data_IF_212586759671
#
_entry.id   IF_212586759671
#
_cell.length_a   1.000
_cell.length_b   1.000
_cell.length_c   1.000
_cell.angle_alpha   90.00
_cell.angle_beta   90.00
_cell.angle_gamma   90.00
#
_symmetry.space_group_name_H-M   'P 1'
#
loop_
_entity.id
_entity.type
_entity.pdbx_description
1 polymer ?
#
# COMPACT_ATOMS: atom_id res chain seq x y z
N UNK A 1 -31.33 -46.79 37.15
CA UNK A 1 -32.12 -45.78 35.62
C UNK A 1 -30.33 -45.37 35.41
N UNK A 2 -30.02 -45.41 35.04
CA UNK A 2 -28.75 -44.48 34.32
C UNK A 2 -28.06 -43.69 34.56
N UNK A 3 -26.51 -43.65 34.87
CA UNK A 3 -25.94 -42.81 35.04
C UNK A 3 -24.95 -42.80 33.63
N UNK A 4 -24.66 -41.43 33.60
CA UNK A 4 -24.08 -41.06 31.97
C UNK A 4 -22.35 -40.81 31.93
N UNK A 5 -21.92 -42.05 30.41
CA UNK A 5 -20.40 -42.60 30.75
C UNK A 5 -19.16 -41.37 30.49
N UNK A 6 -18.39 -41.02 31.03
CA UNK A 6 -17.22 -40.54 30.82
C UNK A 6 -16.64 -41.73 29.73
N UNK A 7 -16.52 -41.24 28.19
CA UNK A 7 -15.54 -41.47 27.35
C UNK A 7 -14.13 -40.89 27.43
N UNK A 8 -13.04 -41.80 27.88
CA UNK A 8 -11.62 -41.38 27.83
C UNK A 8 -11.08 -42.33 26.28
N UNK A 9 -10.63 -41.14 26.03
CA UNK A 9 -9.86 -42.75 24.57
C UNK A 9 -8.27 -41.88 24.52
N UNK A 10 -7.92 -42.93 25.24
CA UNK A 10 -6.25 -43.23 25.02
C UNK A 10 -5.30 -43.55 23.82
N UNK A 11 -4.86 -43.15 23.20
CA UNK A 11 -4.10 -43.75 21.98
C UNK A 11 -2.93 -43.92 22.33
N UNK A 12 -2.55 -45.35 22.40
CA UNK A 12 -1.48 -46.21 22.79
C UNK A 12 -0.44 -46.24 21.21
N UNK A 13 0.45 -45.79 21.71
CA UNK A 13 1.83 -45.69 20.48
C UNK A 13 2.27 -47.01 20.64
N UNK A 14 2.63 -47.86 19.74
CA UNK A 14 3.33 -49.22 19.06
C UNK A 14 3.69 -49.17 17.73
N UNK A 15 5.09 -49.39 17.07
CA UNK A 15 5.68 -49.13 16.53
C UNK A 15 5.24 -50.17 15.01
N UNK A 16 5.31 -49.50 13.81
CA UNK A 16 6.56 -50.72 12.62
C UNK A 16 5.24 -51.44 11.67
N UNK A 17 5.01 -51.05 10.70
CA UNK A 17 5.40 -51.77 9.22
C UNK A 17 5.49 -50.48 7.87
N UNK A 18 6.99 -50.18 7.88
CA UNK A 18 7.16 -49.26 6.20
C UNK A 18 6.80 -50.19 5.66
N UNK A 19 5.89 -48.63 4.67
CA UNK A 19 5.71 -48.75 3.19
C UNK A 19 5.64 -47.23 2.28
N UNK A 20 7.03 -47.30 1.81
CA UNK A 20 6.91 -46.07 0.93
C UNK A 20 6.03 -46.04 -0.18
N UNK A 21 5.26 -44.75 0.20
CA UNK A 21 4.39 -44.81 -0.69
C UNK A 21 4.79 -43.07 -1.30
N UNK A 22 5.87 -43.15 -2.49
CA UNK A 22 6.61 -41.88 -2.74
C UNK A 22 5.34 -41.64 -3.70
N UNK A 23 4.28 -40.30 -3.31
CA UNK A 23 3.47 -39.57 -4.08
C UNK A 23 4.21 -38.45 -4.87
N UNK A 24 4.43 -39.15 -5.93
CA UNK A 24 5.22 -37.38 -7.04
C UNK A 24 3.94 -36.96 -7.87
N UNK A 25 3.71 -36.01 -7.12
CA UNK A 25 2.91 -34.55 -7.44
C UNK A 25 3.83 -34.15 -8.11
N UNK A 26 3.59 -34.27 -9.27
CA UNK A 26 3.84 -33.12 -10.90
C UNK A 26 3.29 -31.66 -10.46
N UNK A 27 4.01 -30.95 -10.30
CA UNK A 27 3.26 -29.00 -10.21
C UNK A 27 3.25 -28.92 -11.86
N UNK A 28 1.97 -28.65 -12.51
CA UNK A 28 1.89 -27.76 -13.31
C UNK A 28 2.23 -26.26 -13.14
N UNK A 29 2.77 -25.39 -13.93
CA UNK A 29 3.27 -24.61 -13.49
C UNK A 29 2.40 -23.51 -13.16
N UNK A 30 2.87 -22.34 -12.02
CA UNK A 30 2.98 -21.50 -11.94
C UNK A 30 1.78 -20.27 -12.30
N UNK A 31 0.92 -20.32 -12.87
CA UNK A 31 0.71 -19.03 -13.14
C UNK A 31 0.26 -17.79 -12.46
N UNK A 32 0.53 -16.72 -12.42
CA UNK A 32 1.22 -15.45 -11.82
C UNK A 32 0.03 -15.15 -11.07
N UNK A 33 0.48 -14.81 -9.92
CA UNK A 33 -0.48 -14.44 -8.37
C UNK A 33 0.39 -13.16 -8.73
N UNK A 34 0.24 -12.19 -9.78
CA UNK A 34 1.33 -11.19 -9.99
C UNK A 34 -0.08 -10.05 -10.37
N UNK A 35 -1.15 -10.00 -9.55
CA UNK A 35 -2.10 -8.73 -9.23
C UNK A 35 -2.19 -8.98 -7.63
N UNK A 36 -1.80 -7.48 -7.52
CA UNK A 36 -1.30 -6.75 -6.01
C UNK A 36 0.28 -6.54 -5.36
N UNK A 37 0.94 -5.87 -6.23
CA UNK A 37 1.76 -5.60 -5.50
C UNK A 37 1.61 -3.97 -6.35
N UNK A 38 0.64 -2.88 -5.58
CA UNK A 38 0.85 -2.06 -5.31
C UNK A 38 2.10 -1.09 -6.21
N UNK A 39 1.89 -0.89 -7.69
CA UNK A 39 2.32 0.64 -8.23
C UNK A 39 3.53 1.32 -8.29
N UNK A 40 4.56 0.61 -7.57
CA UNK A 40 5.86 1.53 -7.30
C UNK A 40 6.71 1.58 -8.70
N UNK A 41 6.67 1.10 -9.80
CA UNK A 41 7.89 1.24 -10.62
C UNK A 41 7.50 1.50 -12.11
N UNK A 42 6.23 1.88 -12.21
CA UNK A 42 5.98 2.67 -13.52
C UNK A 42 6.13 4.03 -13.72
N UNK A 43 7.07 4.26 -14.45
CA UNK A 43 7.24 6.10 -14.47
C UNK A 43 7.36 6.11 -16.41
N UNK A 44 7.07 7.51 -16.71
CA UNK A 44 7.12 8.14 -17.75
C UNK A 44 8.84 7.87 -18.43
N UNK A 45 8.37 8.05 -19.60
CA UNK A 45 10.10 7.88 -19.82
C UNK A 45 9.85 8.55 -21.75
N UNK A 46 10.34 9.64 -21.85
CA UNK A 46 10.59 10.55 -23.10
C UNK A 46 12.37 9.90 -23.99
N UNK A 47 12.08 9.63 -25.37
CA UNK A 47 13.25 8.88 -25.36
C UNK A 47 13.34 10.08 -27.02
N UNK A 48 14.22 10.29 -27.65
CA UNK A 48 14.78 11.49 -28.50
C UNK A 48 16.13 11.12 -29.83
N UNK A 49 16.18 10.97 -30.41
CA UNK A 49 17.32 10.45 -31.27
C UNK A 49 17.92 11.03 -32.53
N UNK A 50 19.12 11.28 -33.01
CA UNK A 50 19.38 11.75 -34.27
C UNK A 50 19.14 10.46 -35.69
N UNK A 51 18.64 9.54 -35.21
CA UNK A 51 18.31 8.75 -36.13
C UNK A 51 16.66 8.91 -36.61
N UNK A 52 16.68 8.90 -38.35
CA UNK A 52 15.06 9.05 -38.61
C UNK A 52 14.41 7.64 -38.31
N UNK A 53 14.05 6.43 -37.67
CA UNK A 53 13.82 5.58 -37.66
C UNK A 53 12.29 5.77 -36.37
N UNK A 54 11.21 5.96 -37.09
CA UNK A 54 9.77 6.20 -36.35
C UNK A 54 9.59 4.50 -36.32
N UNK A 55 9.67 3.94 -35.23
CA UNK A 55 9.07 3.01 -34.79
C UNK A 55 8.12 2.96 -33.81
N UNK A 56 6.65 2.97 -34.11
CA UNK A 56 5.73 3.43 -33.35
C UNK A 56 4.76 2.17 -32.75
N UNK A 57 5.51 2.63 -31.22
CA UNK A 57 4.62 1.92 -29.75
C UNK A 57 3.36 2.09 -29.95
N UNK A 58 2.64 1.14 -29.44
CA UNK A 58 1.08 1.28 -29.18
C UNK A 58 0.79 2.32 -28.04
N UNK A 59 0.30 2.99 -28.42
CA UNK A 59 0.10 4.42 -27.51
C UNK A 59 -0.97 3.80 -25.93
N UNK A 60 -1.35 2.79 -26.06
CA UNK A 60 -2.25 2.47 -24.93
C UNK A 60 -1.72 1.27 -23.46
N UNK A 61 -0.26 1.07 -23.89
CA UNK A 61 0.20 -0.35 -23.20
C UNK A 61 0.95 0.04 -22.37
N UNK A 62 1.07 -0.57 -20.93
CA UNK A 62 1.99 -0.39 -20.17
C UNK A 62 3.20 -1.42 -20.68
N UNK A 63 4.65 -0.78 -21.22
CA UNK A 63 5.32 -1.74 -21.02
C UNK A 63 6.28 -1.89 -19.89
N UNK A 64 6.38 -3.67 -20.28
CA UNK A 64 7.33 -4.32 -19.21
C UNK A 64 8.58 -3.50 -19.25
N UNK A 65 9.45 -3.91 -18.57
CA UNK A 65 11.48 -3.91 -18.49
C UNK A 65 12.12 -4.89 -19.68
N UNK A 66 10.85 -5.42 -19.67
CA UNK A 66 11.99 -6.44 -21.00
C UNK A 66 11.53 -5.93 -22.28
N UNK A 67 10.34 -5.86 -22.42
CA UNK A 67 9.50 -5.36 -23.71
C UNK A 67 10.40 -3.95 -24.54
N UNK A 68 10.48 -2.71 -22.93
CA UNK A 68 11.16 -1.91 -22.98
C UNK A 68 12.49 -1.63 -23.66
N UNK A 69 12.82 -3.34 -22.92
CA UNK A 69 14.91 -3.24 -23.75
C UNK A 69 14.81 -3.70 -24.67
N UNK A 70 13.73 -4.47 -25.24
CA UNK A 70 13.69 -5.06 -26.65
C UNK A 70 13.17 -3.82 -28.13
N UNK A 71 12.51 -2.83 -27.40
CA UNK A 71 12.34 -1.52 -27.90
C UNK A 71 13.40 -0.79 -28.12
N UNK A 72 14.48 -0.62 -27.00
CA UNK A 72 16.09 0.09 -27.11
C UNK A 72 16.48 -0.56 -28.16
N UNK A 73 16.54 -1.99 -28.36
CA UNK A 73 17.70 -2.87 -28.97
C UNK A 73 17.21 -3.10 -30.45
N UNK A 74 16.27 -1.91 -30.68
CA UNK A 74 15.81 -2.00 -32.21
C UNK A 74 16.01 -0.62 -32.51
N UNK A 75 16.58 0.52 -31.24
CA UNK A 75 16.74 1.34 -32.02
C UNK A 75 18.43 1.49 -31.51
N UNK A 76 19.36 0.81 -30.92
CA UNK A 76 20.59 0.50 -30.77
C UNK A 76 21.16 -0.27 -31.67
N UNK A 77 21.07 -0.78 -32.50
CA UNK A 77 21.73 -1.14 -34.30
C UNK A 77 22.78 -0.83 -34.43
N UNK A 78 23.23 1.14 -34.82
CA UNK A 78 23.94 1.66 -34.59
C UNK A 78 25.24 1.95 -33.81
N UNK A 79 25.02 0.94 -32.81
CA UNK A 79 25.92 1.59 -31.39
C UNK A 79 25.92 2.55 -30.89
N UNK A 80 24.86 3.76 -30.77
CA UNK A 80 24.54 5.03 -30.33
C UNK A 80 25.33 5.21 -29.15
N UNK A 81 25.80 6.37 -28.53
CA UNK A 81 25.81 6.91 -27.43
C UNK A 81 24.45 7.14 -26.51
N UNK A 82 24.19 6.43 -25.63
CA UNK A 82 23.10 6.55 -24.51
C UNK A 82 22.97 7.27 -23.24
N UNK A 83 22.48 8.31 -23.63
CA UNK A 83 22.29 9.40 -22.51
C UNK A 83 20.94 8.97 -21.54
N UNK A 84 21.07 8.90 -20.24
CA UNK A 84 19.81 8.96 -19.77
C UNK A 84 19.78 10.11 -18.36
N UNK A 85 18.78 11.08 -18.73
CA UNK A 85 18.57 11.53 -17.93
C UNK A 85 17.84 11.14 -16.89
N UNK A 86 17.78 11.48 -15.49
CA UNK A 86 17.10 10.68 -14.20
C UNK A 86 17.04 11.79 -13.47
N UNK A 87 15.38 11.76 -13.01
CA UNK A 87 14.53 12.64 -11.99
C UNK A 87 14.55 11.94 -11.21
N UNK A 88 14.48 12.45 -9.79
CA UNK A 88 13.94 11.89 -8.33
C UNK A 88 12.53 11.23 -8.90
N UNK A 89 11.82 12.56 -9.20
CA UNK A 89 10.05 12.21 -9.33
C UNK A 89 9.64 12.70 -10.77
N UNK A 90 8.61 12.09 -11.29
CA UNK A 90 8.71 12.24 -12.75
C UNK A 90 6.86 11.78 -13.25
N UNK A 91 6.26 12.88 -13.97
CA UNK A 91 4.54 12.24 -14.23
C UNK A 91 4.46 12.58 -15.73
N UNK A 92 3.28 11.57 -15.83
CA UNK A 92 2.91 12.60 -17.39
C UNK A 92 2.17 13.88 -17.25
N UNK A 93 1.59 14.23 -16.55
CA UNK A 93 1.11 15.92 -16.44
C UNK A 93 2.45 16.88 -16.11
N UNK A 94 3.96 16.32 -15.60
CA UNK A 94 5.03 17.64 -16.04
C UNK A 94 5.16 17.54 -17.17
N UNK A 95 4.77 16.57 -18.50
CA UNK A 95 5.13 16.90 -19.80
C UNK A 95 4.00 17.85 -20.50
N UNK A 96 4.40 19.04 -19.93
CA UNK A 96 3.79 20.21 -21.03
C UNK A 96 4.25 21.05 -21.74
N UNK A 97 4.01 21.83 -22.80
CA UNK A 97 5.08 22.68 -23.51
C UNK A 97 5.53 23.83 -22.36
N UNK A 98 4.85 24.02 -21.31
CA UNK A 98 5.10 25.18 -20.64
C UNK A 98 6.69 25.24 -19.78
N UNK A 99 6.74 23.89 -19.00
CA UNK A 99 7.73 23.15 -18.45
C UNK A 99 9.13 22.37 -19.37
N UNK A 100 8.87 22.19 -20.73
CA UNK A 100 9.67 21.41 -21.67
C UNK A 100 9.80 22.14 -22.93
N UNK A 101 10.27 23.49 -22.97
CA UNK A 101 9.58 24.63 -24.75
C UNK A 101 11.15 23.73 -25.36
N UNK A 102 12.30 23.50 -24.75
CA UNK A 102 13.32 23.00 -25.49
C UNK A 102 13.38 21.48 -25.78
N UNK A 103 12.85 20.67 -24.85
CA UNK A 103 13.09 19.64 -25.26
C UNK A 103 12.35 18.52 -26.33
N UNK A 104 10.99 19.15 -26.66
CA UNK A 104 10.32 19.00 -28.03
C UNK A 104 10.81 19.21 -29.43
N UNK A 105 11.81 19.73 -28.97
CA UNK A 105 12.27 20.40 -30.61
C UNK A 105 13.87 19.98 -30.57
N UNK A 106 14.40 18.71 -29.68
CA UNK A 106 15.46 18.04 -29.91
C UNK A 106 15.65 16.64 -30.14
N UNK A 107 16.39 16.62 -31.08
CA UNK A 107 16.44 15.22 -32.18
C UNK A 107 15.42 15.33 -33.48
N UNK A 108 15.80 14.38 -34.36
CA UNK A 108 15.18 14.03 -35.48
C UNK A 108 13.87 13.27 -35.65
N UNK A 109 13.70 12.56 -34.44
CA UNK A 109 12.57 11.63 -33.98
C UNK A 109 12.66 11.58 -32.22
N UNK A 110 11.16 11.64 -31.95
CA UNK A 110 11.02 11.84 -30.73
C UNK A 110 9.65 10.43 -30.28
N UNK A 111 9.32 10.22 -29.26
CA UNK A 111 8.90 9.27 -28.91
C UNK A 111 8.52 9.54 -27.44
N UNK A 112 7.19 9.88 -26.80
CA UNK A 112 6.82 9.58 -25.52
C UNK A 112 6.46 8.49 -25.21
N UNK A 113 6.31 7.58 -24.45
CA UNK A 113 6.47 6.22 -23.55
C UNK A 113 5.17 6.44 -21.98
N UNK A 114 3.79 6.87 -21.86
CA UNK A 114 3.76 7.44 -20.55
C UNK A 114 3.89 6.11 -19.61
N UNK A 115 4.37 5.14 -19.83
CA UNK A 115 4.06 3.93 -18.75
C UNK A 115 4.94 2.52 -19.22
N UNK A 116 6.40 3.09 -18.08
CA UNK A 116 7.34 2.24 -18.45
C UNK A 116 7.48 1.37 -17.31
N UNK A 117 7.96 0.26 -16.79
CA UNK A 117 8.09 -0.75 -15.58
C UNK A 117 9.59 -0.63 -15.97
N UNK A 118 10.21 -0.22 -14.35
CA UNK A 118 11.83 0.06 -14.42
C UNK A 118 12.70 0.63 -15.37
N UNK A 119 12.53 1.43 -15.93
CA UNK A 119 13.31 1.81 -16.98
C UNK A 119 15.05 1.82 -17.11
N UNK A 120 15.11 2.16 -15.65
CA UNK A 120 16.75 1.93 -14.97
C UNK A 120 17.37 0.60 -15.59
N UNK A 121 16.60 -0.43 -14.68
CA UNK A 121 16.78 -1.35 -15.07
C UNK A 121 17.30 -1.98 -16.60
N UNK A 122 16.18 -1.71 -17.79
CA UNK A 122 16.39 -2.06 -18.74
C UNK A 122 17.15 -1.24 -19.71
N UNK A 123 17.81 -0.06 -19.35
CA UNK A 123 19.37 0.97 -19.84
C UNK A 123 20.33 0.28 -19.40
N UNK A 124 20.38 -0.53 -18.48
CA UNK A 124 21.31 -1.44 -18.00
C UNK A 124 21.70 -2.55 -18.31
N UNK A 125 20.65 -3.16 -18.87
CA UNK A 125 20.95 -4.44 -19.69
C UNK A 125 21.00 -3.84 -20.90
N UNK A 126 20.95 -2.98 -21.49
CA UNK A 126 21.21 -2.37 -23.17
C UNK A 126 22.37 -2.04 -23.26
N UNK A 127 22.81 -1.01 -22.10
CA UNK A 127 24.56 -0.90 -22.37
C UNK A 127 24.94 -1.15 -21.56
N UNK A 128 26.24 -2.49 -21.52
CA UNK A 128 26.83 -2.90 -20.69
C UNK A 128 28.07 -2.14 -20.06
N UNK A 129 28.46 -0.81 -20.44
CA UNK A 129 29.36 -0.29 -19.83
C UNK A 129 28.98 1.22 -19.21
N UNK A 130 28.78 1.34 -18.05
CA UNK A 130 28.39 2.95 -17.44
C UNK A 130 29.75 3.93 -17.50
N UNK A 131 29.63 5.10 -18.10
CA UNK A 131 30.91 5.91 -18.29
C UNK A 131 30.22 7.04 -17.62
N UNK A 132 31.10 7.81 -17.06
CA UNK A 132 30.88 9.00 -16.67
C UNK A 132 30.92 10.37 -16.96
N UNK A 133 30.46 11.69 -17.02
CA UNK A 133 30.00 12.76 -17.91
C UNK A 133 31.25 13.16 -18.61
N UNK A 134 32.13 13.23 -17.27
CA UNK A 134 33.82 13.54 -17.37
C UNK A 134 34.61 12.51 -18.95
N UNK A 135 33.89 11.15 -19.02
CA UNK A 135 34.76 10.37 -19.79
C UNK A 135 33.80 9.67 -20.87
N UNK A 136 33.78 10.27 -21.76
CA UNK A 136 32.28 10.14 -22.89
C UNK A 136 33.30 9.05 -23.68
N UNK A 137 32.92 7.58 -23.87
CA UNK A 137 33.55 6.69 -24.69
C UNK A 137 33.73 7.27 -26.38
N UNK A 138 34.80 7.07 -26.98
CA UNK A 138 34.92 7.55 -28.64
C UNK A 138 34.21 6.30 -29.31
N UNK A 139 33.97 5.11 -28.86
CA UNK A 139 33.36 4.04 -29.75
C UNK A 139 32.71 2.70 -28.61
N UNK A 140 32.15 2.45 -29.10
CA UNK A 140 31.18 1.39 -28.64
C UNK A 140 29.51 1.86 -27.84
N UNK A 141 29.14 0.96 -27.66
CA UNK A 141 28.02 1.41 -26.80
C UNK A 141 28.06 1.81 -25.25
N UNK A 142 27.38 2.89 -24.88
CA UNK A 142 28.29 3.60 -23.40
C UNK A 142 26.95 4.32 -22.84
N UNK A 143 26.43 4.24 -21.53
CA UNK A 143 25.71 4.48 -20.96
C UNK A 143 25.87 5.38 -20.19
N UNK A 144 25.74 7.17 -20.13
CA UNK A 144 25.79 7.72 -19.85
C UNK A 144 24.28 7.91 -18.78
N UNK A 145 24.95 8.05 -17.29
CA UNK A 145 23.83 8.49 -16.70
C UNK A 145 23.88 9.92 -15.46
N UNK A 146 22.78 10.81 -16.24
CA UNK A 146 22.88 12.08 -15.61
C UNK A 146 21.66 12.12 -14.51
N UNK A 147 22.16 12.67 -13.62
CA UNK A 147 21.44 12.54 -12.00
C UNK A 147 20.83 14.03 -12.23
N UNK A 148 19.51 14.41 -11.79
CA UNK A 148 19.15 16.12 -11.70
C UNK A 148 18.42 15.84 -10.49
N UNK A 149 19.19 16.01 -9.50
CA UNK A 149 19.09 15.76 -8.05
C UNK A 149 19.18 17.10 -7.22
N UNK A 150 19.46 18.72 -7.79
CA UNK A 150 19.56 19.45 -7.54
C UNK A 150 18.41 20.45 -6.99
N UNK A 151 17.45 20.06 -6.40
CA UNK A 151 15.88 20.78 -5.69
C UNK A 151 16.99 21.40 -5.12
N UNK A 152 16.15 23.18 -5.07
CA UNK A 152 16.17 23.92 -4.09
C UNK A 152 15.24 24.15 -3.40
N UNK A 153 14.90 24.42 -1.89
CA UNK A 153 13.75 24.43 -1.66
C UNK A 153 13.12 25.69 -1.51
N UNK A 154 13.43 26.88 -2.14
CA UNK A 154 12.73 27.93 -2.70
C UNK A 154 12.32 27.93 -3.71
N UNK A 155 12.35 26.67 -4.76
CA UNK A 155 12.12 26.90 -6.45
C UNK A 155 10.83 26.05 -6.40
N UNK A 156 9.65 26.69 -7.12
CA UNK A 156 8.37 26.30 -7.50
C UNK A 156 8.55 24.85 -8.76
N UNK A 157 7.92 23.96 -8.52
CA UNK A 157 8.28 22.32 -9.50
C UNK A 157 8.54 23.00 -11.10
N UNK A 158 7.49 23.80 -11.40
CA UNK A 158 7.64 24.20 -12.62
C UNK A 158 8.60 25.14 -13.12
N UNK A 159 9.63 25.82 -12.26
CA UNK A 159 10.93 26.79 -12.24
C UNK A 159 11.71 25.49 -12.85
N UNK A 160 12.12 24.23 -11.59
CA UNK A 160 12.84 23.33 -11.60
C UNK A 160 13.29 22.82 -13.06
N UNK A 161 11.71 22.30 -13.71
CA UNK A 161 11.72 21.43 -14.62
C UNK A 161 12.25 22.21 -15.78
N UNK A 162 11.66 23.68 -16.25
CA UNK A 162 11.97 24.22 -17.05
C UNK A 162 14.08 24.28 -16.75
N UNK A 163 14.51 24.69 -15.85
CA UNK A 163 16.00 24.76 -15.66
C UNK A 163 16.33 23.45 -15.88
N UNK A 164 16.29 22.59 -15.48
CA UNK A 164 16.66 21.21 -16.13
C UNK A 164 16.20 20.86 -17.67
N UNK A 165 15.52 21.06 -18.06
CA UNK A 165 14.82 21.51 -19.51
C UNK A 165 16.80 22.08 -20.52
N UNK A 166 16.60 23.46 -19.66
CA UNK A 166 17.78 24.19 -20.45
C UNK A 166 19.43 23.45 -19.90
N UNK A 167 18.96 22.29 -18.63
CA UNK A 167 20.48 21.65 -18.86
C UNK A 167 20.43 20.62 -20.12
N UNK A 168 19.73 20.00 -19.58
CA UNK A 168 19.37 18.81 -20.41
C UNK A 168 19.73 19.43 -22.42
N UNK A 169 19.21 20.13 -22.89
CA UNK A 169 19.47 20.93 -24.06
C UNK A 169 20.95 21.41 -23.85
N UNK A 170 21.74 21.69 -22.97
CA UNK A 170 23.33 21.76 -22.98
C UNK A 170 23.58 20.55 -23.51
N UNK A 171 23.56 19.68 -22.06
CA UNK A 171 24.25 18.53 -22.18
C UNK A 171 24.04 17.65 -24.03
N UNK A 172 22.99 17.62 -24.02
CA UNK A 172 23.38 17.11 -25.78
C UNK A 172 23.32 17.90 -26.55
N UNK A 173 23.67 18.79 -27.05
CA UNK A 173 24.42 19.77 -27.96
C UNK A 173 26.28 19.89 -27.62
N UNK A 174 26.34 19.20 -26.24
CA UNK A 174 27.98 18.62 -26.50
C UNK A 174 28.33 17.70 -26.59
N UNK A 175 27.43 17.25 -26.12
CA UNK A 175 27.41 15.07 -26.62
C UNK A 175 27.61 15.53 -28.20
N UNK A 176 26.24 16.41 -29.32
CA UNK A 176 26.67 15.99 -30.20
C UNK A 176 28.01 16.30 -31.05
N UNK A 177 28.57 17.31 -30.37
CA UNK A 177 29.84 17.61 -31.00
C UNK A 177 30.94 16.21 -30.60
N UNK A 178 30.77 15.54 -29.97
CA UNK A 178 31.65 14.57 -29.76
C UNK A 178 31.11 13.19 -30.48
N UNK A 179 30.31 13.04 -30.59
CA UNK A 179 29.43 11.73 -31.66
C UNK A 179 28.34 12.51 -32.36
N UNK A 180 28.07 11.65 -33.72
CA UNK A 180 26.89 11.98 -34.44
C UNK A 180 25.96 11.16 -34.46
N UNK A 181 25.94 9.85 -33.34
CA UNK A 181 25.04 9.54 -33.24
C UNK A 181 24.51 9.22 -31.80
N UNK A 182 23.46 9.75 -31.05
CA UNK A 182 23.49 9.70 -29.65
C UNK A 182 21.66 9.67 -29.41
N UNK A 183 21.40 8.56 -29.23
CA UNK A 183 20.15 8.33 -28.04
C UNK A 183 20.08 8.77 -26.96
N UNK A 184 19.33 9.44 -26.39
CA UNK A 184 18.48 10.33 -25.17
C UNK A 184 17.28 9.65 -24.99
N UNK A 185 17.42 9.41 -23.20
CA UNK A 185 16.08 9.15 -22.49
C UNK A 185 16.14 10.15 -21.63
N UNK A 186 15.10 10.40 -21.00
CA UNK A 186 14.34 10.64 -20.02
C UNK A 186 13.58 10.23 -19.02
N UNK A 187 13.74 10.32 -17.70
CA UNK A 187 13.05 9.34 -17.37
C UNK A 187 13.31 9.65 -15.64
N UNK A 188 12.26 9.12 -14.72
CA UNK A 188 12.71 9.39 -12.83
C UNK A 188 12.51 7.94 -12.10
N UNK A 189 13.32 7.72 -10.98
CA UNK A 189 13.22 6.79 -10.16
C UNK A 189 11.99 6.08 -9.88
N UNK A 190 11.12 7.81 -9.41
CA UNK A 190 9.75 7.40 -8.65
C UNK A 190 8.75 8.52 -9.82
N UNK A 191 7.43 7.83 -9.40
CA UNK A 191 6.31 8.35 -9.86
C UNK A 191 6.00 9.96 -9.17
N UNK A 192 5.66 11.22 -9.72
CA UNK A 192 5.18 12.19 -9.26
C UNK A 192 4.33 12.16 -8.05
N UNK A 193 3.59 11.18 -8.24
CA UNK A 193 1.92 10.77 -7.53
C UNK A 193 2.75 9.64 -6.76
N UNK A 194 2.78 9.61 -5.46
CA UNK A 194 2.76 9.15 -4.27
C UNK A 194 1.41 9.77 -4.26
N UNK A 195 0.21 9.10 -4.00
CA UNK A 195 -1.27 9.15 -3.09
C UNK A 195 -0.41 9.57 -1.69
N UNK A 196 -0.49 10.66 -1.34
CA UNK A 196 -0.73 10.25 0.35
C UNK A 196 -1.45 9.20 0.58
N UNK A 197 -1.50 8.88 1.78
CA UNK A 197 -2.67 7.81 2.07
C UNK A 197 -3.27 9.27 2.95
N UNK A 198 -4.30 9.51 1.61
CA UNK A 198 -5.50 10.36 2.19
C UNK A 198 -6.42 9.44 1.88
N UNK A 199 -7.08 8.25 3.35
CA UNK A 199 -8.06 8.01 3.43
C UNK A 199 -9.00 9.06 2.90
N UNK A 200 -9.88 8.09 2.10
CA UNK A 200 -11.15 8.92 1.32
C UNK A 200 -12.07 9.85 2.32
N UNK A 201 -11.99 10.30 3.71
CA UNK A 201 -12.90 10.71 4.20
C UNK A 201 -13.93 11.27 3.20
N UNK A 202 -14.76 10.95 3.22
CA UNK A 202 -15.90 11.24 2.99
C UNK A 202 -16.16 12.86 3.67
N UNK A 203 -15.64 13.86 2.81
CA UNK A 203 -15.81 14.95 3.55
C UNK A 203 -17.27 15.20 3.73
N UNK A 204 -18.08 14.83 4.80
CA UNK A 204 -19.28 15.56 5.83
C UNK A 204 -18.68 16.95 6.08
N UNK A 205 -19.09 18.01 5.39
CA UNK A 205 -18.85 19.32 6.03
C UNK A 205 -18.83 19.06 7.47
N UNK A 206 -17.91 19.10 8.65
CA UNK A 206 -17.46 19.32 9.59
C UNK A 206 -17.04 20.33 10.12
N UNK A 207 -17.53 21.42 10.31
CA UNK A 207 -17.47 22.75 10.84
C UNK A 207 -16.21 23.34 11.62
N UNK A 208 -15.57 24.12 10.74
CA UNK A 208 -14.30 24.42 11.29
C UNK A 208 -14.45 25.24 12.95
N UNK A 209 -14.81 24.05 13.84
CA UNK A 209 -14.92 24.74 15.20
C UNK A 209 -13.26 24.42 15.29
N UNK A 210 -12.98 25.45 16.07
CA UNK A 210 -11.39 25.72 16.49
C UNK A 210 -10.88 25.46 17.72
N UNK A 211 -10.83 23.90 17.47
CA UNK A 211 -10.22 23.43 18.55
C UNK A 211 -9.06 23.13 18.66
N UNK A 212 -8.48 23.20 18.99
CA UNK A 212 -6.74 22.84 18.73
C UNK A 212 -6.24 21.29 19.31
N UNK A 213 -5.42 20.66 18.36
CA UNK A 213 -5.76 19.23 18.84
C UNK A 213 -4.47 18.80 20.37
N UNK A 214 -5.37 18.24 20.87
CA UNK A 214 -4.90 17.43 22.33
C UNK A 214 -3.69 16.54 21.73
N UNK A 215 -2.67 16.80 22.02
CA UNK A 215 -1.67 16.27 22.54
C UNK A 215 -0.71 15.79 23.51
N UNK A 216 -0.94 14.70 24.49
CA UNK A 216 -0.24 14.14 25.13
C UNK A 216 1.23 13.00 25.29
N UNK A 217 2.66 12.96 26.04
CA UNK A 217 3.76 13.28 25.85
C UNK A 217 3.68 12.77 27.01
N UNK A 218 3.75 11.39 27.60
CA UNK A 218 3.88 11.16 29.17
C UNK A 218 4.64 9.98 29.21
N UNK A 219 6.15 9.90 29.04
CA UNK A 219 6.69 8.89 28.97
C UNK A 219 6.25 7.32 28.30
N UNK A 220 5.64 6.21 28.70
CA UNK A 220 5.75 5.49 27.87
C UNK A 220 4.39 5.39 27.07
N UNK A 221 3.62 6.66 27.04
CA UNK A 221 2.18 6.77 27.11
C UNK A 221 1.92 8.14 25.82
N UNK A 222 1.97 7.64 24.95
CA UNK A 222 1.64 8.71 23.46
C UNK A 222 -0.08 8.78 23.16
N UNK A 223 -0.49 9.70 23.14
CA UNK A 223 -2.41 10.12 23.05
C UNK A 223 -2.59 11.34 22.20
N UNK A 224 -2.95 11.17 21.30
CA UNK A 224 -3.72 12.27 20.11
C UNK A 224 -5.30 12.19 20.21
N UNK A 225 -5.44 13.73 19.98
CA UNK A 225 -6.97 13.74 20.00
C UNK A 225 -6.92 15.08 18.67
N UNK A 226 -7.99 15.22 17.79
CA UNK A 226 -7.90 16.31 16.62
C UNK A 226 -8.60 17.09 17.69
N UNK A 227 -9.27 17.33 18.91
CA UNK A 227 -9.79 18.73 19.84
C UNK A 227 -9.87 17.88 21.02
N UNK A 228 -9.76 18.84 21.99
CA UNK A 228 -10.19 18.37 23.44
C UNK A 228 -10.81 18.17 23.70
N UNK A 229 -11.84 16.44 24.72
CA UNK A 229 -12.31 15.37 24.48
C UNK A 229 -13.26 16.81 25.20
N UNK A 230 -14.82 16.39 24.70
CA UNK A 230 -16.29 16.56 24.82
C UNK A 230 -16.93 16.12 26.46
N UNK A 231 -16.64 16.80 27.33
CA UNK A 231 -17.69 15.84 28.56
C UNK A 231 -18.80 16.55 28.77
N UNK A 232 -19.52 15.51 29.18
CA UNK A 232 -21.09 15.57 29.47
C UNK A 232 -21.32 14.84 31.16
N UNK A 233 -21.98 15.85 31.72
CA UNK A 233 -22.41 15.13 32.80
C UNK A 233 -23.85 15.62 32.79
N UNK A 234 -24.81 14.73 33.05
CA UNK A 234 -26.65 14.46 32.76
C UNK A 234 -26.99 15.05 31.80
N UNK A 235 -26.16 14.99 30.68
CA UNK A 235 -26.50 15.88 28.97
C UNK A 235 -26.07 16.83 28.97
N UNK A 236 -25.91 17.59 29.85
CA UNK A 236 -25.09 19.01 29.80
C UNK A 236 -23.83 19.31 29.76
N UNK A 237 -23.12 19.97 28.48
CA UNK A 237 -21.68 19.79 27.53
C UNK A 237 -21.15 20.70 28.84
N UNK A 238 -20.03 20.39 29.12
CA UNK A 238 -18.82 21.00 30.02
C UNK A 238 -17.67 21.24 29.25
N UNK A 239 -17.54 22.27 28.90
CA UNK A 239 -16.05 23.01 28.43
C UNK A 239 -14.72 22.68 29.07
N UNK A 240 -14.18 21.97 28.57
CA UNK A 240 -12.92 21.40 29.19
C UNK A 240 -11.32 22.36 28.78
N UNK A 241 -10.75 22.68 29.42
CA UNK A 241 -9.29 23.20 29.23
C UNK A 241 -8.32 22.06 29.40
N UNK A 242 -7.48 21.91 28.51
CA UNK A 242 -6.81 20.71 29.29
C UNK A 242 -5.31 21.55 29.94
N UNK A 243 -4.63 20.70 31.07
CA UNK A 243 -3.90 21.66 31.92
C UNK A 243 -2.59 20.87 32.03
N UNK A 244 -2.55 19.18 32.09
CA UNK A 244 -1.36 18.80 32.53
C UNK A 244 -2.24 17.04 32.28
N UNK A 245 -1.07 16.32 31.79
CA UNK A 245 -1.26 14.74 31.95
C UNK A 245 0.10 14.27 32.90
N UNK A 246 0.15 13.00 33.69
CA UNK A 246 0.96 12.53 34.36
C UNK A 246 0.55 11.16 34.14
N UNK A 247 1.31 9.78 33.91
CA UNK A 247 1.57 8.54 34.63
C UNK A 247 1.83 7.77 35.57
N UNK A 248 1.43 7.32 35.72
CA UNK A 248 1.60 6.40 37.20
C UNK A 248 1.77 4.89 36.49
N UNK A 249 3.05 3.94 36.75
CA UNK A 249 3.12 3.01 36.76
C UNK A 249 2.91 1.79 38.11
N UNK A 250 1.84 1.02 38.30
CA UNK A 250 1.46 0.78 39.21
C UNK A 250 2.02 -0.57 38.83
N UNK A 251 1.95 -1.56 38.03
CA UNK A 251 3.01 -2.60 37.81
C UNK A 251 3.07 -2.66 36.30
N UNK A 252 4.14 -3.70 36.24
CA UNK A 252 4.71 -3.47 34.89
C UNK A 252 3.89 -4.10 33.82
N UNK A 253 2.86 -4.84 33.82
CA UNK A 253 2.07 -4.88 33.29
C UNK A 253 0.82 -3.92 33.42
N UNK A 254 0.79 -2.82 34.01
CA UNK A 254 -0.20 -2.18 34.51
C UNK A 254 -0.36 -0.58 34.57
N UNK A 255 -0.39 0.20 33.36
CA UNK A 255 0.09 1.54 33.45
C UNK A 255 -1.02 2.58 33.60
N UNK A 256 -1.60 3.64 34.10
CA UNK A 256 -2.42 4.70 34.30
C UNK A 256 -1.69 6.02 33.80
N UNK A 257 -3.03 6.47 32.82
CA UNK A 257 -2.82 7.66 32.52
C UNK A 257 -4.01 8.80 33.36
N UNK A 258 -3.31 9.42 34.42
CA UNK A 258 -4.05 10.87 34.33
C UNK A 258 -4.28 12.16 34.19
N UNK A 259 -5.21 12.42 33.27
CA UNK A 259 -5.25 13.60 32.66
C UNK A 259 -6.23 14.89 33.62
N UNK A 260 -5.64 15.87 33.67
CA UNK A 260 -6.28 16.95 34.19
C UNK A 260 -6.80 17.89 33.81
N UNK A 261 -8.19 18.00 33.75
CA UNK A 261 -8.34 19.09 33.09
C UNK A 261 -9.72 20.19 33.53
N UNK A 262 -9.16 21.61 33.42
CA UNK A 262 -10.14 23.03 33.94
C UNK A 262 -11.09 23.23 33.08
N UNK A 263 -12.58 23.78 33.56
CA UNK A 263 -13.31 24.64 33.28
C UNK A 263 -13.41 25.76 34.23
N UNK A 264 -13.91 26.82 34.20
CA UNK A 264 -14.32 28.61 34.61
C UNK A 264 -14.28 28.11 36.24
N UNK A 265 -14.50 27.91 36.92
CA UNK A 265 -14.68 27.30 38.35
C UNK A 265 -14.32 25.42 38.71
N UNK A 266 -13.87 24.88 38.14
CA UNK A 266 -13.81 23.25 38.22
C UNK A 266 -12.69 22.92 37.87
N UNK A 267 -11.67 21.47 38.67
CA UNK A 267 -10.62 20.58 37.73
C UNK A 267 -11.58 19.63 37.72
N UNK A 268 -10.98 18.81 36.78
CA UNK A 268 -11.25 17.46 35.97
C UNK A 268 -10.55 16.59 35.69
N UNK A 269 -10.55 15.32 36.98
CA UNK A 269 -9.40 14.84 36.85
C UNK A 269 -9.72 13.26 36.11
N UNK A 270 -9.64 12.89 34.80
CA UNK A 270 -9.64 11.53 34.11
C UNK A 270 -8.60 11.12 34.31
N UNK A 271 -8.64 9.23 35.21
CA UNK A 271 -7.49 8.24 35.24
C UNK A 271 -7.71 7.38 34.37
N UNK A 272 -7.37 6.81 33.16
CA UNK A 272 -7.30 5.79 32.06
C UNK A 272 -6.45 4.53 32.84
N UNK A 273 -6.55 3.54 32.39
CA UNK A 273 -6.29 2.04 33.01
C UNK A 273 -5.76 1.64 31.91
N UNK A 274 -4.38 1.43 31.33
CA UNK A 274 -3.89 0.44 30.63
C UNK A 274 -3.49 -0.74 31.02
N UNK A 275 -3.75 -2.45 30.52
CA UNK A 275 -3.70 -3.24 30.98
C UNK A 275 -3.07 -3.86 29.64
N UNK A 276 -1.49 -4.40 29.86
CA UNK A 276 -1.10 -5.43 29.08
C UNK A 276 -1.11 -6.84 29.50
N UNK A 277 -1.93 -7.78 28.55
CA UNK A 277 -2.23 -9.40 28.46
C UNK A 277 -1.63 -9.87 27.93
N UNK A 278 -0.45 -10.81 27.98
CA UNK A 278 -0.32 -11.98 26.36
C UNK A 278 0.33 -11.36 25.10
N UNK A 279 0.71 -9.98 25.30
CA UNK A 279 1.33 -9.28 24.18
C UNK A 279 0.59 -8.39 23.78
N UNK A 280 -0.90 -8.08 24.06
CA UNK A 280 -1.87 -6.82 23.84
C UNK A 280 -1.97 -6.38 24.98
N UNK A 281 -1.93 -4.79 24.68
CA UNK A 281 -2.44 -3.65 25.75
C UNK A 281 -3.75 -3.39 25.42
N UNK A 282 -5.04 -3.28 26.56
CA UNK A 282 -6.22 -3.20 26.46
C UNK A 282 -6.72 -2.11 27.27
N UNK A 283 -7.28 -0.64 26.71
CA UNK A 283 -7.98 -0.09 27.53
C UNK A 283 -9.81 -0.65 28.48
N UNK A 284 -9.57 -0.76 29.86
CA UNK A 284 -10.66 -1.70 29.83
C UNK A 284 -11.57 -0.67 30.59
N UNK A 285 -10.99 0.33 31.19
CA UNK A 285 -11.99 1.35 32.04
C UNK A 285 -11.11 2.55 32.07
N UNK A 286 -11.98 3.63 32.46
CA UNK A 286 -11.75 4.74 32.77
C UNK A 286 -12.10 5.11 34.17
N UNK A 287 -11.53 6.40 34.69
CA UNK A 287 -12.56 6.69 36.16
C UNK A 287 -12.20 8.21 36.21
N UNK A 288 -13.47 8.39 36.46
CA UNK A 288 -13.53 10.05 36.60
C UNK A 288 -13.28 10.19 38.08
N UNK A 289 -11.84 10.70 38.92
CA UNK A 289 -11.52 11.07 40.04
C UNK A 289 -12.23 11.58 41.23
N UNK A 290 -12.72 12.73 40.45
CA UNK A 290 -14.08 13.55 41.55
C UNK A 290 -15.35 12.57 42.33
N UNK A 291 -16.06 12.34 40.95
CA UNK A 291 -17.11 11.16 41.31
C UNK A 291 -16.87 9.84 41.80
N UNK A 292 -15.71 9.50 41.57
CA UNK A 292 -15.12 7.98 41.82
C UNK A 292 -16.39 7.30 41.01
N UNK A 293 -16.53 7.56 39.85
CA UNK A 293 -17.28 6.95 38.55
C UNK A 293 -16.07 6.04 37.91
N UNK A 294 -16.76 5.24 37.29
CA UNK A 294 -16.10 4.34 36.50
C UNK A 294 -16.72 4.90 35.45
N UNK A 295 -15.86 5.02 33.96
CA UNK A 295 -16.66 4.97 32.41
C UNK A 295 -15.79 3.98 31.34
N UNK A 296 -17.09 3.33 31.26
CA UNK A 296 -16.15 2.44 30.29
C UNK A 296 -16.27 2.37 28.65
N UNK A 297 -15.09 2.49 28.04
CA UNK A 297 -15.66 2.78 26.90
C UNK A 297 -16.33 1.76 25.87
N UNK A 298 -17.13 2.48 24.84
CA UNK A 298 -18.18 2.08 23.89
C UNK A 298 -17.41 0.72 22.74
N UNK A 299 -16.37 0.89 22.70
CA UNK A 299 -15.70 -0.06 22.14
C UNK A 299 -14.73 -0.58 22.63
N UNK A 300 -14.38 -1.84 22.24
CA UNK A 300 -13.06 -2.24 22.82
C UNK A 300 -11.90 -1.67 22.27
N UNK A 301 -11.00 -1.17 22.85
CA UNK A 301 -9.93 -0.80 22.74
C UNK A 301 -8.59 -1.77 23.53
N UNK A 302 -8.29 -2.16 21.95
CA UNK A 302 -7.10 -3.33 22.37
C UNK A 302 -6.11 -2.87 20.86
N UNK A 303 -5.12 -3.02 21.16
CA UNK A 303 -3.74 -3.10 20.12
C UNK A 303 -2.72 -4.22 21.00
N UNK A 304 -1.86 -4.76 19.68
CA UNK A 304 -0.36 -5.46 19.89
C UNK A 304 0.75 -4.39 20.90
N UNK A 305 1.23 -4.70 21.74
CA UNK A 305 2.22 -4.12 22.00
C UNK A 305 3.25 -3.92 20.82
N UNK A 306 3.65 -2.51 20.75
CA UNK A 306 4.12 -1.82 19.87
C UNK A 306 3.47 -1.19 18.29
N UNK A 307 2.10 -1.13 18.34
CA UNK A 307 1.23 -0.73 17.33
C UNK A 307 0.63 0.30 18.36
N UNK A 308 0.42 1.24 17.25
CA UNK A 308 -0.83 2.29 18.12
C UNK A 308 -2.32 2.02 17.68
N UNK A 309 -3.13 2.37 18.29
CA UNK A 309 -4.94 2.14 18.50
C UNK A 309 -4.90 3.52 18.06
N UNK A 310 -5.94 3.46 16.93
CA UNK A 310 -6.46 4.54 16.03
C UNK A 310 -7.71 4.63 16.11
N UNK A 311 -8.68 5.40 15.91
CA UNK A 311 -10.31 5.22 15.37
C UNK A 311 -10.35 6.92 15.04
N UNK A 312 -11.07 6.95 14.13
CA UNK A 312 -11.78 8.06 13.52
C UNK A 312 -12.88 8.41 14.07
N UNK A 313 -13.68 7.52 13.92
CA UNK A 313 -15.49 7.90 14.39
C UNK A 313 -15.23 7.73 15.88
N UNK A 314 -14.00 8.62 16.44
CA UNK A 314 -14.37 8.79 17.96
C UNK A 314 -14.41 7.77 18.81
N UNK A 315 -14.11 8.14 19.85
CA UNK A 315 -14.33 7.17 21.00
C UNK A 315 -15.13 7.98 22.29
N UNK A 316 -16.03 7.38 22.95
CA UNK A 316 -16.53 7.56 23.94
C UNK A 316 -16.45 6.76 25.41
N UNK A 317 -16.15 7.53 26.18
CA UNK A 317 -16.24 7.04 27.60
C UNK A 317 -17.09 7.45 28.26
N UNK A 318 -17.96 6.08 29.01
CA UNK A 318 -19.52 6.40 29.21
C UNK A 318 -19.49 5.68 30.38
N UNK A 319 -20.39 6.34 31.11
CA UNK A 319 -21.63 5.36 32.27
C UNK A 319 -22.99 6.12 32.44
N UNK A 320 -24.09 5.95 32.86
CA UNK A 320 -25.65 6.26 32.57
C UNK A 320 -25.64 7.69 33.06
N UNK A 321 -24.59 8.33 33.95
CA UNK A 321 -24.75 9.98 33.90
C UNK A 321 -23.73 10.90 33.65
N UNK A 322 -22.61 10.05 32.94
CA UNK A 322 -21.15 10.60 32.55
C UNK A 322 -21.26 10.06 31.00
N UNK A 323 -20.62 11.19 30.34
CA UNK A 323 -19.54 10.34 28.82
C UNK A 323 -18.72 11.63 28.61
N UNK A 324 -17.49 10.90 28.24
CA UNK A 324 -16.05 11.83 28.21
C UNK A 324 -15.89 11.21 26.17
N UNK A 325 -15.77 12.32 25.55
CA UNK A 325 -16.39 11.85 23.92
C UNK A 325 -14.87 12.06 23.12
N UNK A 326 -14.07 12.08 22.71
CA UNK A 326 -12.39 11.74 21.96
C UNK A 326 -12.99 11.93 20.47
N UNK A 327 -12.66 13.03 19.75
CA UNK A 327 -12.51 13.41 18.28
C UNK A 327 -11.73 12.68 17.33
N UNK A 328 -11.38 11.83 16.40
CA UNK A 328 -10.01 11.22 15.63
C UNK A 328 -8.87 10.73 16.60
N UNK A 329 -9.51 9.87 17.35
CA UNK A 329 -8.66 9.33 18.76
C UNK A 329 -7.41 8.12 18.60
N UNK A 330 -6.30 8.50 18.60
CA UNK A 330 -5.02 7.82 18.52
C UNK A 330 -4.52 7.33 19.80
N UNK A 331 -4.10 6.70 20.15
CA UNK A 331 -3.17 6.18 21.45
C UNK A 331 -1.96 4.64 21.69
N UNK A 332 -1.23 5.25 22.22
CA UNK A 332 -0.53 4.19 22.35
C UNK A 332 0.46 4.11 23.59
N UNK A 333 0.37 2.79 23.98
CA UNK A 333 1.05 2.06 25.54
C UNK A 333 2.28 1.50 25.42
N UNK A 334 2.85 1.55 26.61
CA UNK A 334 3.45 0.99 26.95
C UNK A 334 4.87 0.87 25.65
N UNK A 335 5.50 1.92 25.60
CA UNK A 335 6.68 2.77 24.46
C UNK A 335 7.76 2.72 25.07
N UNK A 336 8.58 2.00 24.62
CA UNK A 336 10.20 1.42 25.30
C UNK A 336 11.10 3.18 24.96
N UNK A 337 10.71 4.44 24.47
CA UNK A 337 10.80 5.52 24.67
C UNK A 337 10.82 5.99 22.76
N UNK A 338 10.03 7.03 22.57
CA UNK A 338 9.83 7.42 20.89
C UNK A 338 8.78 8.14 21.37
N UNK A 339 8.74 9.65 20.32
CA UNK A 339 8.53 10.58 20.22
C UNK A 339 7.05 10.43 18.90
N UNK A 340 6.83 9.60 18.62
CA UNK A 340 6.19 9.09 17.57
C UNK A 340 5.23 7.91 17.43
N UNK A 341 4.27 7.60 16.63
CA UNK A 341 3.48 6.91 17.16
C UNK A 341 4.21 5.75 15.60
N UNK A 342 4.06 4.38 16.28
CA UNK A 342 4.30 3.36 15.69
C UNK A 342 2.95 2.72 14.66
N UNK A 343 2.84 2.46 13.87
CA UNK A 343 2.00 1.70 12.56
C UNK A 343 0.64 1.26 13.72
N UNK A 344 -0.45 1.98 12.93
CA UNK A 344 -1.83 2.39 14.11
C UNK A 344 -2.48 0.85 13.52
N UNK A 345 -3.30 0.31 14.19
CA UNK A 345 -4.59 -0.70 14.76
C UNK A 345 -5.41 -0.08 14.85
N UNK A 346 -6.55 -0.09 13.52
CA UNK A 346 -7.41 1.02 13.16
C UNK A 346 -8.48 0.38 14.43
N UNK A 347 -9.68 0.79 14.45
CA UNK A 347 -10.97 0.59 15.27
C UNK A 347 -11.69 -0.39 14.22
N UNK A 348 -11.62 0.10 13.09
CA UNK A 348 -12.58 -0.39 12.19
C UNK A 348 -12.60 -1.85 11.54
N UNK A 349 -12.98 -2.93 11.74
CA UNK A 349 -12.82 -4.43 11.04
C UNK A 349 -13.38 -4.21 9.50
N UNK A 350 -12.26 -4.74 8.74
CA UNK A 350 -12.56 -5.26 7.49
C UNK A 350 -13.87 -5.76 7.35
N UNK A 351 -13.86 -6.91 7.54
CA UNK A 351 -14.84 -8.22 7.65
C UNK A 351 -15.81 -8.39 9.40
N UNK A 352 -17.02 -7.62 9.36
CA UNK A 352 -17.88 -7.86 10.16
C UNK A 352 -18.24 -9.44 10.14
N UNK A 353 -19.25 -9.72 10.94
CA UNK A 353 -19.54 -11.18 11.07
C UNK A 353 -20.82 -10.82 10.29
N UNK A 354 -21.46 -9.89 9.74
CA UNK A 354 -22.51 -10.10 8.61
C UNK A 354 -22.09 -10.35 7.26
N UNK A 355 -20.62 -9.78 7.04
CA UNK A 355 -19.75 -9.72 6.12
C UNK A 355 -19.29 -11.31 5.77
N UNK A 356 -18.77 -11.87 6.62
CA UNK A 356 -18.56 -13.09 6.76
C UNK A 356 -19.26 -14.15 6.29
N UNK A 357 -20.84 -14.16 7.22
CA UNK A 357 -21.92 -14.78 6.41
C UNK A 357 -22.24 -14.78 5.14
N UNK A 358 -21.96 -13.65 4.74
CA UNK A 358 -22.76 -13.14 3.85
C UNK A 358 -21.47 -13.78 2.70
N UNK A 359 -20.44 -13.66 2.72
CA UNK A 359 -19.09 -14.23 2.17
C UNK A 359 -19.21 -15.45 1.60
N UNK A 360 -19.54 -16.47 3.17
CA UNK A 360 -19.79 -17.43 3.36
C UNK A 360 -21.04 -18.18 2.05
N UNK A 361 -22.16 -17.85 2.32
CA UNK A 361 -22.94 -18.57 1.48
C UNK A 361 -22.88 -17.90 -0.02
N UNK A 362 -22.25 -17.13 -0.50
CA UNK A 362 -21.80 -16.70 -1.73
C UNK A 362 -20.69 -17.57 -2.28
N UNK A 363 -19.61 -17.94 -1.61
CA UNK A 363 -19.16 -18.86 -2.00
C UNK A 363 -19.58 -20.12 -1.70
N UNK A 364 -20.35 -20.82 -1.32
CA UNK A 364 -21.18 -22.17 -1.56
C UNK A 364 -22.01 -22.13 -2.75
N UNK A 365 -22.99 -21.00 -3.04
CA UNK A 365 -23.93 -20.84 -4.45
C UNK A 365 -22.84 -20.75 -5.93
N UNK A 366 -21.79 -20.15 -5.16
CA UNK A 366 -20.74 -19.91 -6.39
C UNK A 366 -20.60 -21.20 -6.76
N UNK A 367 -19.74 -21.92 -5.63
CA UNK A 367 -19.42 -23.78 -6.13
C UNK A 367 -20.20 -24.28 -6.53
N UNK A 368 -21.81 -24.66 -6.37
CA UNK A 368 -23.10 -25.27 -6.72
C UNK A 368 -22.54 -24.75 -8.34
N UNK A 369 -22.76 -23.35 -8.63
CA UNK A 369 -23.20 -22.87 -9.82
C UNK A 369 -21.91 -23.28 -11.21
N UNK A 370 -20.74 -22.96 -10.14
CA UNK A 370 -19.58 -23.96 -11.17
C UNK A 370 -19.58 -25.48 -10.97
N UNK A 371 -20.33 -25.88 -10.34
CA UNK A 371 -20.60 -27.64 -10.92
C UNK A 371 -21.75 -27.59 -11.98
N UNK A 372 -22.75 -26.82 -12.06
CA UNK A 372 -23.28 -26.78 -12.98
C UNK A 372 -23.26 -26.72 -14.18
N UNK A 373 -22.37 -25.54 -14.29
CA UNK A 373 -21.72 -25.15 -15.48
C UNK A 373 -20.66 -26.27 -16.12
N UNK A 374 -20.12 -26.43 -15.22
CA UNK A 374 -19.15 -27.61 -15.84
C UNK A 374 -19.65 -28.96 -16.25
N UNK A 375 -20.46 -29.52 -15.48
CA UNK A 375 -21.66 -30.58 -15.75
C UNK A 375 -22.88 -30.11 -17.56
N UNK A 376 -22.97 -28.81 -17.95
CA UNK A 376 -23.68 -28.44 -18.91
C UNK A 376 -22.34 -28.66 -19.90
N UNK A 377 -21.09 -28.00 -19.76
CA UNK A 377 -20.12 -28.07 -20.43
C UNK A 377 -19.53 -29.22 -21.13
N UNK A 378 -20.19 -30.38 -19.92
CA UNK A 378 -19.78 -31.61 -20.67
C UNK A 378 -20.91 -32.72 -21.57
N UNK A 379 -22.18 -32.11 -21.74
CA UNK A 379 -22.78 -32.21 -22.62
C UNK A 379 -22.48 -32.91 -23.88
N UNK A 380 -21.90 -34.10 -24.33
CA UNK A 380 -21.67 -34.37 -25.75
C UNK A 380 -23.16 -34.63 -26.42
N UNK A 381 -23.10 -34.01 -27.49
CA UNK A 381 -24.15 -34.35 -28.95
C UNK A 381 -23.56 -35.99 -29.16
N UNK A 382 -24.56 -36.76 -29.23
CA UNK A 382 -24.20 -38.57 -30.13
C UNK A 382 -23.74 -38.05 -31.05
N UNK A 383 -23.11 -38.48 -31.38
CA UNK A 383 -21.68 -38.14 -32.53
C UNK A 383 -22.34 -39.07 -34.13
N UNK A 384 -23.19 -39.80 -33.64
CA UNK A 384 -24.24 -40.91 -34.92
C UNK A 384 -25.35 -41.08 -34.39
N UNK A 385 -26.24 -40.44 -35.69
CA UNK A 385 -27.66 -40.56 -35.37
C UNK A 385 -27.52 -41.80 -36.22
N UNK A 386 -27.98 -43.00 -35.92
CA UNK A 386 -28.40 -44.44 -36.97
C UNK A 386 -29.09 -44.11 -37.83
N UNK A 387 -27.95 -44.09 -39.03
CA UNK A 387 -28.55 -44.12 -40.34
C UNK A 387 -29.51 -45.38 -41.02
N UNK A 388 -30.57 -45.61 -40.95
CA UNK A 388 -31.53 -46.75 -41.51
C UNK A 388 -30.55 -47.19 -42.59
N UNK A 389 -29.71 -47.06 -43.41
CA UNK A 389 -28.50 -47.71 -44.31
C UNK A 389 -27.32 -47.54 -43.50
N UNK A 390 -27.27 -47.29 -42.66
CA UNK A 390 -25.92 -47.89 -41.95
C UNK A 390 -25.74 -49.62 -41.71
N UNK A 391 -24.56 -49.96 -41.94
CA UNK A 391 -24.48 -51.27 -41.56
C UNK A 391 -24.48 -51.47 -40.02
N UNK A 392 -25.32 -52.95 -39.45
CA UNK A 392 -25.53 -53.66 -38.17
C UNK A 392 -24.55 -53.60 -37.60
N UNK A 393 -23.90 -53.15 -36.12
CA UNK A 393 -23.19 -53.20 -35.33
C UNK A 393 -23.55 -55.11 -35.22
N UNK A 394 -21.74 -55.70 -35.32
CA UNK A 394 -22.12 -56.67 -34.62
C UNK A 394 -21.78 -57.49 -33.49
N UNK A 395 -22.02 -57.62 -32.94
CA UNK A 395 -22.02 -58.01 -31.36
C UNK A 395 -21.47 -59.59 -31.26
N UNK A 396 -19.53 -59.58 -31.56
CA UNK A 396 -19.61 -60.90 -31.14
C UNK A 396 -19.21 -61.72 -29.78
N UNK A 397 -20.47 -62.33 -29.55
CA UNK A 397 -20.19 -62.93 -28.17
C UNK A 397 -19.56 -64.42 -28.48
N UNK A 398 -18.41 -64.19 -27.73
CA UNK A 398 -17.19 -64.94 -27.44
C UNK A 398 -17.64 -65.80 -26.65
N UNK A 399 -18.05 -67.53 -26.76
CA UNK A 399 -18.29 -68.14 -25.57
C UNK A 399 -17.46 -68.34 -24.57
#
# INVERSE_FOLDING_TARGET
MSHPAKFRISILWKNSVVSKLRIHISAPPSTSLNQLILGKDVVPVYVWSTSQEDISTPALKQLDTQDFADHLNQRLESKPLVLAFTEENLSVEDFNDVQFPKLQSLGKSSEFIPAVQSPMKALKKVASNQSSLEDIPTRGSALVVIKLDDARPDEDRGQLLKRHDSRINEIYKEALKVRNDVLAVYTSHYKSWMEPEVHRVRRLLQEQNKDSPLTINVGPILLYASSVPTFKINNDDIPLEFVVATYDKSKDNVLSLNMNFKNASSKHNFKVVFNNVAGYWSLDNASYVESKQELKPDKSIVAPVGFSYHCTAGISLKNDDIELTFENFQVQAFMNNGTKFSDAYNCEMFFTAPIWSGLFVMAILAIIMIWGLVMIMDIRTMDQFDDPKGKTITINAAE
#
